data_IF_267736471130
#
_entry.id   IF_267736471130
#
_cell.length_a   1.000
_cell.length_b   1.000
_cell.length_c   1.000
_cell.angle_alpha   90.00
_cell.angle_beta   90.00
_cell.angle_gamma   90.00
#
_symmetry.space_group_name_H-M   'P 1'
#
loop_
_entity.id
_entity.type
_entity.pdbx_description
1 polymer ?
#
# COMPACT_ATOMS: atom_id res chain seq x y z
N UNK A 1 -3.29 -15.42 9.56
CA UNK A 1 -1.94 -14.88 9.62
C UNK A 1 -2.27 -13.58 9.47
N UNK A 2 -1.03 -12.51 9.41
CA UNK A 2 -0.73 -11.24 8.75
C UNK A 2 0.85 -11.11 8.23
N UNK A 3 0.90 -11.12 6.92
CA UNK A 3 2.24 -11.05 6.45
C UNK A 3 2.40 -9.52 5.94
N UNK A 4 3.36 -9.16 6.57
CA UNK A 4 3.82 -8.30 5.00
C UNK A 4 5.16 -8.30 4.43
N UNK A 5 5.44 -7.88 3.31
CA UNK A 5 6.83 -7.71 2.11
C UNK A 5 7.04 -5.98 2.30
N UNK A 6 8.07 -5.34 2.70
CA UNK A 6 8.44 -4.46 2.62
C UNK A 6 9.55 -4.07 1.92
N UNK A 7 9.86 -3.33 1.12
CA UNK A 7 10.74 -3.60 -0.21
C UNK A 7 11.43 -2.18 0.14
N UNK A 8 12.54 -1.76 0.07
CA UNK A 8 12.70 -0.20 -0.04
C UNK A 8 14.42 -0.65 -1.13
N UNK A 9 14.95 0.02 -2.09
CA UNK A 9 15.95 -0.02 -2.97
C UNK A 9 15.89 1.87 -3.16
N UNK A 10 17.43 1.73 -2.82
CA UNK A 10 18.39 2.72 -3.06
C UNK A 10 19.40 2.67 -4.18
N UNK A 11 19.88 1.77 -3.93
CA UNK A 11 21.23 1.07 -5.02
C UNK A 11 20.67 1.12 -6.76
N UNK A 12 20.55 1.51 -7.14
CA UNK A 12 20.75 1.96 -8.60
C UNK A 12 21.93 2.51 -9.31
N UNK A 13 22.46 1.18 -10.65
CA UNK A 13 23.70 1.86 -10.58
C UNK A 13 23.79 3.07 -11.13
N UNK A 14 22.63 3.83 -12.44
CA UNK A 14 22.42 4.71 -12.60
C UNK A 14 22.01 6.00 -12.20
N UNK A 15 20.59 5.82 -11.30
CA UNK A 15 20.16 6.84 -10.36
C UNK A 15 19.90 6.40 -9.25
N UNK A 16 20.84 6.09 -8.39
CA UNK A 16 20.66 5.79 -6.63
C UNK A 16 19.91 6.99 -6.46
N UNK A 17 18.94 6.35 -5.52
CA UNK A 17 17.85 7.30 -4.52
C UNK A 17 18.65 6.90 -3.41
N UNK A 18 18.58 7.65 -2.22
CA UNK A 18 18.80 8.07 -0.72
C UNK A 18 17.94 7.72 0.56
N UNK A 19 16.46 7.50 0.36
CA UNK A 19 15.40 7.51 0.75
C UNK A 19 14.35 5.96 1.00
N UNK A 20 14.75 5.46 0.07
CA UNK A 20 13.50 4.08 0.31
C UNK A 20 13.58 2.98 1.18
N UNK A 21 14.86 2.50 1.31
CA UNK A 21 15.52 1.95 2.37
C UNK A 21 14.96 2.54 3.72
N UNK A 22 15.02 3.60 4.00
CA UNK A 22 14.74 3.94 5.65
C UNK A 22 13.29 4.30 5.48
N UNK A 23 12.92 4.60 4.40
CA UNK A 23 11.33 4.51 4.42
C UNK A 23 11.05 2.39 4.48
N UNK A 24 11.07 2.17 3.86
CA UNK A 24 10.86 0.49 4.18
C UNK A 24 11.21 0.40 5.34
N UNK A 25 12.32 0.45 5.94
CA UNK A 25 12.63 0.39 7.67
C UNK A 25 11.90 1.02 8.71
N UNK A 26 11.23 2.02 8.43
CA UNK A 26 9.85 3.03 8.72
C UNK A 26 8.52 2.00 8.68
N UNK A 27 8.43 1.84 7.72
CA UNK A 27 7.28 1.27 7.15
C UNK A 27 7.07 -0.48 8.05
N UNK A 28 8.25 -0.68 8.13
CA UNK A 28 8.15 -2.11 8.60
C UNK A 28 8.02 -1.97 10.11
N UNK A 29 8.80 -1.34 11.18
CA UNK A 29 8.84 -1.35 12.13
C UNK A 29 7.33 -0.39 12.78
N UNK A 30 6.16 -0.04 11.63
CA UNK A 30 4.86 0.87 11.87
C UNK A 30 4.42 -0.44 12.02
N UNK A 31 4.21 -1.36 11.01
CA UNK A 31 3.06 -2.35 11.04
C UNK A 31 3.45 -3.68 11.30
N UNK A 32 5.02 -3.83 12.26
CA UNK A 32 5.07 -4.88 13.24
C UNK A 32 4.15 -4.78 14.60
N UNK A 33 3.56 -3.81 14.81
CA UNK A 33 3.15 -3.56 15.93
C UNK A 33 1.72 -2.55 15.76
N UNK A 34 0.86 -3.11 16.96
CA UNK A 34 -0.29 -2.39 17.34
C UNK A 34 0.39 -0.94 18.02
N UNK A 35 -0.42 0.01 18.03
CA UNK A 35 -0.30 0.83 19.28
C UNK A 35 -0.05 0.66 20.71
N UNK A 36 -0.91 -0.60 20.80
CA UNK A 36 -0.81 -1.02 21.85
C UNK A 36 0.20 -1.60 22.36
N UNK A 37 1.64 -2.28 21.08
CA UNK A 37 2.17 -2.91 21.41
C UNK A 37 1.91 -4.26 20.88
N UNK A 38 1.16 -4.86 20.70
CA UNK A 38 0.58 -6.15 20.26
C UNK A 38 0.66 -6.55 18.44
N UNK A 39 1.30 -7.28 18.92
CA UNK A 39 1.93 -8.15 17.67
C UNK A 39 0.73 -7.65 16.41
N UNK A 40 1.34 -7.26 15.02
CA UNK A 40 0.03 -7.28 14.54
C UNK A 40 0.96 -7.86 12.63
N UNK A 41 1.37 -7.32 11.89
CA UNK A 41 2.31 -8.01 10.73
C UNK A 41 3.53 -8.93 11.16
N UNK A 42 3.76 -10.06 10.72
CA UNK A 42 4.40 -10.73 10.25
C UNK A 42 5.60 -10.32 9.17
N UNK A 43 6.66 -9.18 9.35
CA UNK A 43 6.96 -8.63 8.15
C UNK A 43 8.54 -9.22 7.99
N UNK A 44 8.54 -9.09 6.56
CA UNK A 44 9.78 -9.52 6.09
C UNK A 44 10.14 -8.04 5.12
N UNK A 45 11.37 -7.96 5.61
CA UNK A 45 11.85 -6.50 5.23
C UNK A 45 13.51 -6.69 4.12
N UNK A 46 13.18 -6.56 3.25
CA UNK A 46 14.00 -6.19 1.65
C UNK A 46 15.08 -5.34 1.61
N UNK A 47 16.04 -5.00 1.65
CA UNK A 47 17.06 -3.80 1.28
C UNK A 47 17.87 -3.95 0.36
N UNK A 48 17.61 -3.13 -0.82
CA UNK A 48 18.51 -2.92 -1.70
C UNK A 48 18.84 -4.51 -2.66
N UNK A 49 17.03 -5.31 -3.04
CA UNK A 49 17.24 -6.38 -3.53
C UNK A 49 17.58 -6.22 -5.36
N UNK A 50 19.08 -7.09 -5.57
CA UNK A 50 19.75 -6.70 -6.68
C UNK A 50 19.23 -7.26 -7.88
N UNK A 51 17.92 -8.29 -8.25
CA UNK A 51 17.75 -9.04 -9.02
C UNK A 51 16.11 -9.04 -8.72
N UNK A 52 15.58 -8.84 -9.83
CA UNK A 52 14.04 -8.81 -10.24
C UNK A 52 13.10 -10.33 -10.31
N UNK A 53 14.19 -11.41 -10.41
CA UNK A 53 13.76 -12.91 -10.11
C UNK A 53 14.17 -13.14 -8.42
N UNK A 54 14.84 -12.33 -7.85
CA UNK A 54 14.39 -12.53 -6.45
C UNK A 54 13.43 -11.75 -5.90
N UNK A 55 12.97 -10.52 -6.41
CA UNK A 55 11.82 -9.85 -6.18
C UNK A 55 10.58 -10.69 -6.46
N UNK A 56 10.86 -10.66 -7.69
CA UNK A 56 9.34 -11.39 -8.30
C UNK A 56 8.71 -13.03 -7.60
N UNK A 57 9.71 -13.56 -6.79
CA UNK A 57 9.84 -14.91 -5.89
C UNK A 57 9.12 -14.39 -4.75
N UNK A 58 9.41 -13.34 -4.39
CA UNK A 58 9.13 -13.07 -2.68
C UNK A 58 7.89 -12.39 -3.06
N UNK A 59 7.39 -11.46 -3.77
CA UNK A 59 5.91 -10.98 -3.98
C UNK A 59 5.49 -12.40 -4.13
N UNK A 60 5.75 -12.86 -5.50
CA UNK A 60 4.65 -14.39 -5.48
C UNK A 60 4.55 -15.13 -4.25
N UNK A 61 5.56 -15.64 -3.79
CA UNK A 61 5.89 -16.38 -2.26
C UNK A 61 4.83 -15.42 -1.23
N UNK A 62 4.30 -14.19 -1.08
CA UNK A 62 4.00 -13.19 0.34
C UNK A 62 2.55 -14.24 -0.15
N UNK A 63 2.17 -13.51 -1.58
CA UNK A 63 0.45 -14.24 -1.81
C UNK A 63 0.15 -15.56 -2.05
N UNK A 64 1.01 -16.00 -2.28
CA UNK A 64 0.28 -17.90 -2.24
C UNK A 64 1.36 -18.42 -1.22
N UNK A 65 2.12 -18.35 -0.40
CA UNK A 65 2.22 -19.14 1.05
C UNK A 65 1.93 -18.78 2.11
N UNK A 66 1.25 -20.13 2.96
CA UNK A 66 0.39 -19.68 4.26
C UNK A 66 -0.85 -19.20 3.20
N UNK A 67 -1.68 -18.96 4.70
CA UNK A 67 -3.05 -18.70 4.90
C UNK A 67 -3.50 -17.48 5.94
N UNK A 68 -4.32 -16.41 5.66
CA UNK A 68 -4.48 -15.40 6.57
C UNK A 68 -5.39 -14.62 6.23
N UNK A 69 -5.68 -13.30 7.03
CA UNK A 69 -6.03 -12.20 6.59
C UNK A 69 -5.44 -11.61 5.76
N UNK A 70 -4.64 -11.07 6.25
CA UNK A 70 -3.95 -9.47 5.31
C UNK A 70 -2.01 -10.15 4.92
N UNK A 71 -2.15 -10.03 3.14
CA UNK A 71 -1.36 -10.26 2.44
C UNK A 71 -0.97 -8.92 2.03
N UNK A 72 -0.14 -8.21 2.48
CA UNK A 72 0.59 -6.62 2.32
C UNK A 72 2.46 -6.29 1.46
N UNK A 73 2.05 -5.86 0.39
CA UNK A 73 2.93 -5.39 -0.51
C UNK A 73 3.25 -3.99 -0.22
N UNK A 74 4.56 -3.66 0.13
CA UNK A 74 5.35 -2.18 0.22
C UNK A 74 6.17 -1.99 -0.67
N UNK A 75 6.06 -1.14 -1.75
CA UNK A 75 7.73 -1.36 -2.46
C UNK A 75 7.94 0.39 -2.33
N UNK A 76 9.51 0.50 -2.12
CA UNK A 76 9.56 2.45 -2.31
C UNK A 76 10.98 2.07 -3.18
N UNK A 77 11.22 2.41 -4.45
CA UNK A 77 12.14 2.51 -5.05
C UNK A 77 11.83 3.33 -6.50
N UNK A 78 12.39 3.47 -7.43
CA UNK A 78 12.33 3.79 -9.02
C UNK A 78 10.99 2.94 -9.26
N UNK A 79 10.16 3.39 -10.29
CA UNK A 79 9.20 3.13 -11.11
C UNK A 79 9.55 3.97 -12.68
N UNK A 80 8.66 2.78 -13.75
CA UNK A 80 9.03 3.67 -14.95
C UNK A 80 7.28 3.00 -15.84
N UNK A 81 7.02 3.66 -17.00
CA UNK A 81 6.09 3.15 -17.70
C UNK A 81 6.61 2.81 -19.02
N UNK A 82 6.27 1.07 -19.43
CA UNK A 82 6.59 0.95 -21.27
C UNK A 82 5.27 0.35 -21.63
N UNK A 83 5.07 1.20 -22.57
CA UNK A 83 3.70 0.94 -23.38
C UNK A 83 2.85 1.12 -22.74
N UNK A 84 1.95 0.03 -21.67
CA UNK A 84 0.68 0.42 -21.73
C UNK A 84 0.93 -0.18 -19.89
N UNK A 85 2.01 -0.05 -19.55
CA UNK A 85 2.07 -0.98 -18.06
C UNK A 85 3.30 -0.40 -17.31
N UNK A 86 3.01 -0.01 -16.09
CA UNK A 86 4.12 0.54 -14.88
C UNK A 86 4.74 -0.65 -14.24
N UNK A 87 5.84 -0.35 -14.02
CA UNK A 87 6.78 -1.15 -13.53
C UNK A 87 7.45 -0.96 -12.89
N UNK A 88 8.16 -1.94 -11.33
CA UNK A 88 8.78 -1.63 -10.35
C UNK A 88 10.10 -1.51 -11.12
N UNK A 89 10.87 -0.87 -10.83
CA UNK A 89 12.61 -1.32 -11.30
C UNK A 89 13.04 -1.87 -10.08
N UNK A 90 13.95 -2.55 -10.77
CA UNK A 90 15.03 -3.36 -10.38
C UNK A 90 16.37 -2.86 -10.51
N UNK A 91 17.75 -2.99 -9.51
CA UNK A 91 18.79 -2.41 -10.04
C UNK A 91 19.24 -3.24 -11.19
N UNK A 92 19.09 -4.62 -12.14
CA UNK A 92 19.05 -5.07 -12.70
C UNK A 92 18.54 -4.76 -14.12
N UNK A 93 18.25 -3.50 -13.62
CA UNK A 93 17.79 -3.00 -15.29
C UNK A 93 18.37 -3.22 -16.59
N UNK A 94 17.53 -3.96 -17.52
CA UNK A 94 17.72 -3.86 -18.99
C UNK A 94 16.83 -2.88 -19.93
N UNK A 95 17.09 -2.56 -20.88
CA UNK A 95 16.19 -2.11 -21.95
C UNK A 95 15.25 -3.09 -22.68
N UNK A 96 13.94 -3.01 -22.18
CA UNK A 96 13.26 -3.97 -22.74
C UNK A 96 13.13 -5.20 -21.50
N UNK A 97 13.64 -5.52 -20.28
CA UNK A 97 13.35 -5.81 -19.22
C UNK A 97 13.45 -5.10 -18.18
N UNK A 98 12.56 -4.31 -17.72
CA UNK A 98 12.50 -3.21 -16.79
C UNK A 98 12.45 -3.59 -15.19
N UNK A 99 11.62 -4.62 -15.28
CA UNK A 99 11.68 -5.18 -13.64
C UNK A 99 10.35 -6.17 -13.66
N UNK A 100 9.59 -5.52 -12.30
CA UNK A 100 7.96 -6.41 -12.31
C UNK A 100 7.03 -5.53 -12.62
N UNK A 101 6.23 -6.02 -13.91
CA UNK A 101 5.07 -5.41 -14.16
C UNK A 101 4.29 -5.32 -13.00
N UNK A 102 3.19 -3.86 -12.82
CA UNK A 102 2.25 -3.71 -12.12
C UNK A 102 1.33 -4.75 -12.63
N UNK A 103 0.81 -5.14 -13.95
CA UNK A 103 -0.06 -5.98 -14.45
C UNK A 103 0.24 -7.47 -13.39
N UNK A 104 1.72 -7.81 -13.88
CA UNK A 104 2.43 -9.43 -13.32
C UNK A 104 1.87 -9.21 -11.61
N UNK A 105 2.07 -8.35 -10.67
CA UNK A 105 1.63 -7.82 -9.23
C UNK A 105 0.25 -8.36 -9.55
N UNK A 106 -0.64 -7.04 -9.76
CA UNK A 106 -1.66 -7.38 -9.98
C UNK A 106 -2.33 -9.12 -9.78
N UNK A 107 -1.86 -9.50 -11.27
CA UNK A 107 -2.22 -10.89 -11.74
C UNK A 107 -2.03 -12.26 -10.10
N UNK A 108 -1.13 -12.28 -9.85
CA UNK A 108 -0.41 -12.70 -8.38
C UNK A 108 -1.55 -12.56 -7.52
N UNK A 109 -1.85 -11.26 -7.23
CA UNK A 109 -2.52 -10.47 -5.90
C UNK A 109 -4.00 -11.48 -6.33
N UNK A 110 -4.84 -11.19 -7.51
CA UNK A 110 -5.90 -12.04 -8.25
C UNK A 110 -6.17 -12.91 -7.61
N UNK A 111 -5.02 -14.12 -8.06
CA UNK A 111 -4.93 -15.48 -8.18
C UNK A 111 -5.03 -16.03 -6.96
N UNK A 112 -4.53 -15.34 -6.06
CA UNK A 112 -4.17 -15.68 -4.46
C UNK A 112 -5.33 -16.01 -3.46
N UNK A 113 -6.79 -15.87 -4.15
CA UNK A 113 -7.74 -15.46 -2.77
C UNK A 113 -7.76 -16.72 -2.11
N UNK A 114 -7.30 -18.00 -2.12
CA UNK A 114 -7.48 -19.02 -1.60
C UNK A 114 -6.56 -18.94 -0.41
N UNK A 115 -5.63 -18.07 -0.64
CA UNK A 115 -4.44 -17.84 0.32
C UNK A 115 -4.80 -17.12 1.47
N UNK A 116 -5.10 -15.50 0.97
CA UNK A 116 -5.27 -14.10 2.13
C UNK A 116 -6.51 -13.54 1.37
N UNK A 117 -7.68 -13.37 2.93
CA UNK A 117 -8.72 -12.76 2.42
C UNK A 117 -8.46 -11.56 1.33
N UNK A 118 -7.75 -10.78 2.15
CA UNK A 118 -7.26 -9.68 1.96
C UNK A 118 -5.97 -9.06 1.04
N UNK A 119 -5.54 -9.14 -0.11
CA UNK A 119 -4.27 -8.36 -0.40
C UNK A 119 -3.98 -7.16 -0.71
N UNK A 120 -3.28 -6.32 0.07
CA UNK A 120 -3.00 -4.70 -0.31
C UNK A 120 -1.42 -4.49 -0.74
N UNK A 121 -1.78 -3.70 -1.67
CA UNK A 121 -0.32 -3.17 -2.37
C UNK A 121 -0.46 -2.16 -2.37
N UNK A 122 0.66 -1.55 -1.53
CA UNK A 122 0.79 0.13 -1.48
C UNK A 122 2.35 0.58 -2.57
N UNK A 123 2.23 1.29 -3.10
CA UNK A 123 3.72 1.94 -4.03
C UNK A 123 3.69 2.94 -3.88
N UNK A 124 5.17 3.37 -3.53
CA UNK A 124 5.82 4.40 -3.56
C UNK A 124 6.89 4.63 -4.10
N UNK A 125 6.38 4.92 -5.58
CA UNK A 125 7.34 4.33 -7.01
C UNK A 125 6.74 5.87 -7.26
N UNK A 126 7.65 6.20 -8.33
CA UNK A 126 6.91 7.25 -10.04
C UNK A 126 5.92 6.04 -10.71
N UNK A 127 5.10 6.98 -11.47
CA UNK A 127 4.30 6.39 -12.22
C UNK A 127 3.26 4.91 -11.70
N UNK A 128 3.46 4.84 -10.61
CA UNK A 128 2.94 3.61 -10.01
C UNK A 128 1.15 3.79 -10.15
N UNK A 129 0.50 5.12 -10.82
CA UNK A 129 -0.44 5.08 -10.95
C UNK A 129 -1.17 4.54 -11.65
N UNK A 130 -0.66 4.70 -12.86
CA UNK A 130 -0.99 3.40 -13.98
C UNK A 130 -1.37 2.17 -14.04
N UNK A 131 -1.31 1.63 -12.91
CA UNK A 131 -1.54 -0.11 -12.81
C UNK A 131 -3.06 -0.09 -12.64
N UNK A 132 -3.97 1.18 -13.01
CA UNK A 132 -5.25 1.61 -13.07
C UNK A 132 -5.88 1.30 -14.85
N UNK A 133 -4.42 1.60 -15.65
CA UNK A 133 -4.96 1.58 -17.04
C UNK A 133 -4.91 0.54 -17.40
N UNK A 134 -3.74 -0.49 -16.58
CA UNK A 134 -3.07 -1.49 -17.13
C UNK A 134 -4.47 -2.80 -17.24
N UNK A 135 -5.24 -2.72 -18.27
CA UNK A 135 -5.59 -3.88 -19.09
C UNK A 135 -7.64 -2.96 -19.69
N UNK A 136 -7.30 -2.77 -20.88
CA UNK A 136 -8.57 -2.86 -21.85
C UNK A 136 -9.11 -3.73 -21.62
N UNK A 137 -9.89 -4.80 -20.82
CA UNK A 137 -11.15 -4.97 -20.38
C UNK A 137 -12.08 -3.66 -21.45
N UNK A 138 -12.98 -3.31 -22.39
CA UNK A 138 -13.48 -2.25 -22.98
C UNK A 138 -13.64 -1.28 -22.08
N UNK A 139 -13.58 -1.34 -20.59
CA UNK A 139 -14.14 -0.06 -19.77
C UNK A 139 -13.10 0.91 -19.06
N UNK A 140 -12.05 0.21 -19.84
CA UNK A 140 -10.79 1.09 -18.72
C UNK A 140 -10.41 0.85 -17.47
N UNK A 141 -10.97 -0.17 -16.84
CA UNK A 141 -10.97 -0.29 -15.32
C UNK A 141 -9.92 -1.28 -14.85
N UNK A 142 -8.99 -1.24 -13.61
CA UNK A 142 -8.02 -2.19 -13.72
C UNK A 142 -9.04 -3.30 -13.18
N UNK A 143 -8.60 -4.58 -13.30
CA UNK A 143 -9.43 -5.66 -12.79
C UNK A 143 -8.58 -6.00 -11.62
N UNK A 144 -9.30 -5.38 -10.92
CA UNK A 144 -9.09 -5.55 -9.30
C UNK A 144 -10.06 -7.21 -8.57
N UNK A 145 -9.61 -8.27 -8.32
CA UNK A 145 -10.29 -9.18 -7.73
C UNK A 145 -10.82 -8.90 -6.38
N UNK A 146 -12.00 -9.77 -5.85
CA UNK A 146 -12.18 -9.60 -4.75
C UNK A 146 -11.26 -9.37 -3.35
N UNK A 147 -11.59 -8.68 -2.53
CA UNK A 147 -9.96 -8.89 -1.56
C UNK A 147 -8.92 -8.32 -1.58
N UNK A 148 -8.66 -7.58 -3.38
CA UNK A 148 -7.90 -6.56 -3.50
C UNK A 148 -7.59 -5.10 -3.10
N UNK A 149 -6.50 -4.90 -2.65
CA UNK A 149 -6.87 -2.96 -2.68
C UNK A 149 -5.59 -2.47 -2.84
N UNK A 150 -5.11 -1.35 -3.97
CA UNK A 150 -4.09 -0.71 -4.18
C UNK A 150 -4.03 0.47 -3.98
N UNK A 151 -3.03 0.91 -3.64
CA UNK A 151 -2.55 2.62 -2.78
C UNK A 151 -1.51 2.95 -3.25
N UNK A 152 -1.49 3.71 -4.40
CA UNK A 152 -0.30 4.04 -5.39
C UNK A 152 0.25 5.77 -4.98
N UNK A 153 1.25 6.15 -4.92
CA UNK A 153 1.81 7.50 -4.89
C UNK A 153 1.08 8.39 -5.86
N UNK A 154 1.35 8.27 -6.90
CA UNK A 154 0.98 9.42 -7.81
C UNK A 154 0.50 8.74 -9.26
N UNK A 155 -0.17 9.20 -10.34
CA UNK A 155 -0.26 9.01 -11.32
C UNK A 155 0.73 8.89 -12.67
N UNK A 156 0.63 8.67 -13.66
CA UNK A 156 1.97 8.51 -14.90
C UNK A 156 2.32 10.32 -15.09
N UNK A 157 1.38 11.10 -15.14
CA UNK A 157 1.83 12.41 -15.27
C UNK A 157 2.79 13.31 -14.23
N UNK A 158 2.49 12.81 -12.85
CA UNK A 158 2.93 13.54 -11.83
C UNK A 158 4.41 12.78 -11.05
N UNK A 159 5.48 13.30 -11.31
CA UNK A 159 6.83 12.98 -10.60
C UNK A 159 6.51 12.73 -9.01
N UNK A 160 6.65 11.99 -8.25
CA UNK A 160 6.92 11.97 -6.41
C UNK A 160 7.82 13.42 -6.29
N UNK A 161 7.18 14.14 -4.83
CA UNK A 161 8.15 15.12 -4.30
C UNK A 161 8.91 14.81 -3.78
N UNK A 162 10.24 14.50 -3.99
CA UNK A 162 11.37 14.65 -2.83
C UNK A 162 11.42 15.56 -2.41
N UNK A 163 11.01 15.83 -0.60
CA UNK A 163 11.93 16.47 0.17
C UNK A 163 13.14 15.92 0.77
N UNK A 164 14.16 17.21 0.25
CA UNK A 164 15.53 16.97 0.31
C UNK A 164 15.86 16.03 1.40
N UNK A 165 16.11 15.01 1.26
CA UNK A 165 17.01 14.05 2.93
C UNK A 165 16.12 13.38 3.68
N UNK A 166 14.35 13.69 3.43
CA UNK A 166 13.37 13.36 4.34
C UNK A 166 12.70 11.98 3.90
N UNK A 167 13.02 11.38 2.62
CA UNK A 167 11.94 10.24 2.30
C UNK A 167 10.90 10.84 1.23
N UNK A 168 10.07 10.18 0.64
CA UNK A 168 9.18 10.43 -0.19
C UNK A 168 7.65 11.18 0.58
N UNK A 169 6.98 12.07 0.55
CA UNK A 169 5.85 13.01 0.93
C UNK A 169 4.69 11.82 1.24
N UNK A 170 4.57 10.82 0.12
CA UNK A 170 3.87 10.26 0.39
C UNK A 170 4.11 9.18 1.55
N UNK A 171 4.97 8.35 1.45
CA UNK A 171 5.63 7.92 2.68
C UNK A 171 5.31 8.31 3.82
N UNK A 172 5.70 9.43 4.09
CA UNK A 172 5.27 10.34 5.65
C UNK A 172 3.86 10.73 6.38
N UNK A 173 3.04 10.32 5.23
CA UNK A 173 1.23 10.48 5.18
C UNK A 173 1.24 9.57 5.60
N UNK A 174 1.31 8.07 4.31
CA UNK A 174 0.94 7.06 5.49
C UNK A 174 1.21 6.48 6.52
N UNK A 175 2.86 6.73 7.08
CA UNK A 175 2.96 6.27 8.42
C UNK A 175 2.16 7.41 9.84
N UNK A 176 1.96 8.38 8.65
CA UNK A 176 1.23 9.39 9.93
C UNK A 176 0.00 8.80 10.32
N UNK A 177 -0.48 8.52 9.20
CA UNK A 177 -2.27 7.70 8.91
C UNK A 177 -1.88 6.47 10.09
N UNK A 178 -0.95 5.74 9.85
CA UNK A 178 -0.51 4.63 10.16
C UNK A 178 -0.84 4.64 11.62
N UNK A 179 0.06 5.92 12.26
CA UNK A 179 0.47 6.22 13.25
C UNK A 179 -1.18 6.72 13.98
N UNK A 180 -1.98 6.92 13.29
CA UNK A 180 -3.34 7.15 13.95
C UNK A 180 -4.45 8.61 13.52
N UNK A 181 -3.56 9.11 12.74
CA UNK A 181 -4.04 10.45 11.44
C UNK A 181 -4.79 9.80 10.66
N UNK A 182 -5.30 8.49 10.49
CA UNK A 182 -6.50 8.39 9.89
C UNK A 182 -7.46 6.94 10.19
N UNK A 183 -6.70 7.03 11.60
CA UNK A 183 -7.86 6.15 12.56
C UNK A 183 -9.46 6.51 12.48
N UNK A 184 -10.29 5.46 12.54
CA UNK A 184 -11.76 5.94 12.60
C UNK A 184 -11.69 6.18 14.46
N UNK A 185 -12.92 6.40 14.73
CA UNK A 185 -13.30 6.22 16.00
C UNK A 185 -13.34 5.69 16.98
N UNK A 186 -13.06 3.97 16.28
CA UNK A 186 -12.56 2.76 17.07
C UNK A 186 -11.23 2.90 17.23
N UNK A 187 -10.30 3.57 16.92
CA UNK A 187 -9.19 3.41 16.69
C UNK A 187 -8.35 2.39 15.66
N UNK A 188 -9.10 1.99 14.45
CA UNK A 188 -8.91 1.32 13.24
C UNK A 188 -8.30 1.97 12.39
N UNK A 189 -7.10 1.71 11.57
CA UNK A 189 -6.97 2.45 10.06
C UNK A 189 -7.03 1.66 9.50
N UNK A 190 -7.86 2.06 7.83
CA UNK A 190 -8.12 0.90 7.18
C UNK A 190 -7.14 1.80 6.00
N UNK A 191 -7.12 1.12 5.01
CA UNK A 191 -6.60 1.37 3.63
C UNK A 191 -7.49 2.49 3.41
N UNK A 192 -8.50 2.46 2.95
CA UNK A 192 -9.59 3.37 2.35
C UNK A 192 -9.72 4.96 3.56
N UNK A 193 -8.88 4.51 5.21
CA UNK A 193 -9.01 5.46 5.69
C UNK A 193 -7.56 6.29 5.69
N UNK A 194 -6.33 5.86 4.93
CA UNK A 194 -5.23 6.02 4.88
C UNK A 194 -5.55 6.72 3.41
N UNK A 195 -5.70 6.67 2.42
CA UNK A 195 -6.05 7.28 1.26
C UNK A 195 -6.74 8.52 1.75
N UNK A 196 -7.70 8.59 2.58
CA UNK A 196 -8.45 9.80 3.03
C UNK A 196 -7.53 10.76 3.52
N UNK A 197 -7.05 10.56 4.53
CA UNK A 197 -5.73 10.86 5.10
C UNK A 197 -4.86 11.47 4.10
N UNK A 198 -4.09 10.55 3.39
CA UNK A 198 -2.93 11.22 2.40
C UNK A 198 -3.76 12.30 1.25
N UNK A 199 -4.68 11.71 0.74
CA UNK A 199 -5.63 12.96 -0.30
C UNK A 199 -6.00 14.45 0.66
N UNK A 200 -6.40 14.07 2.09
CA UNK A 200 -6.33 15.79 2.65
C UNK A 200 -5.21 16.63 2.60
N UNK A 201 -3.91 15.63 2.91
CA UNK A 201 -2.45 16.75 2.91
C UNK A 201 -2.54 16.89 1.33
N UNK A 202 -2.61 16.43 0.61
CA UNK A 202 -2.06 16.59 -1.08
C UNK A 202 -3.15 18.07 -1.31
N UNK A 203 -2.60 19.00 -1.37
CA UNK A 203 -3.06 20.48 -1.92
C UNK A 203 -4.14 20.37 -3.26
N UNK A 204 -4.61 21.29 -3.58
CA UNK A 204 -5.39 21.25 -5.10
C UNK A 204 -4.20 21.10 -6.45
N UNK A 205 -3.42 21.60 -6.57
CA UNK A 205 -2.40 21.22 -7.39
C UNK A 205 -0.98 20.18 -7.65
N UNK A 206 -1.33 19.69 -6.16
CA UNK A 206 -0.23 18.52 -5.83
C UNK A 206 -0.37 16.87 -6.48
N UNK A 207 -0.04 16.29 -6.34
CA UNK A 207 0.06 14.64 -6.55
C UNK A 207 -0.88 14.17 -5.91
N UNK A 208 -1.70 14.07 -6.82
CA UNK A 208 -3.09 12.80 -6.18
C UNK A 208 -2.44 11.52 -6.49
N UNK A 209 -2.94 10.72 -4.76
CA UNK A 209 -2.57 9.48 -4.70
C UNK A 209 -3.92 8.29 -5.66
N UNK A 210 -3.20 7.39 -6.10
CA UNK A 210 -4.55 6.34 -6.40
C UNK A 210 -5.06 5.77 -5.24
N UNK A 211 -6.05 5.04 -5.52
CA UNK A 211 -6.73 4.21 -4.93
C UNK A 211 -7.92 3.24 -5.56
N UNK A 212 -7.81 2.07 -5.58
CA UNK A 212 -8.98 0.76 -6.05
C UNK A 212 -8.78 0.04 -5.32
N UNK A 213 -9.91 -0.45 -5.01
CA UNK A 213 -10.26 -1.78 -4.40
C UNK A 213 -11.38 -2.67 -4.62
N UNK A 214 -11.53 -3.77 -4.21
CA UNK A 214 -12.84 -4.02 -4.22
C UNK A 214 -12.91 -5.44 -3.32
N UNK A 215 -12.76 -5.24 -1.87
CA UNK A 215 -13.36 -5.46 -0.70
C UNK A 215 -14.41 -5.80 -0.32
N UNK A 216 -14.96 -6.91 0.34
CA UNK A 216 -15.91 -7.71 0.91
C UNK A 216 -16.06 -7.49 2.29
N UNK A 217 -15.39 -6.87 2.94
CA UNK A 217 -15.10 -6.94 4.40
C UNK A 217 -14.05 -5.75 4.92
N UNK A 218 -14.15 -5.25 6.01
CA UNK A 218 -13.40 -4.06 6.19
C UNK A 218 -11.86 -4.70 6.99
N UNK A 219 -10.96 -4.30 6.39
CA UNK A 219 -9.27 -4.50 6.57
C UNK A 219 -8.79 -3.70 7.41
N UNK A 220 -8.38 -3.91 8.32
CA UNK A 220 -7.93 -2.90 9.51
C UNK A 220 -6.44 -3.18 9.05
N UNK A 221 -5.48 -2.11 8.76
CA UNK A 221 -3.77 -2.35 8.94
C UNK A 221 -3.17 -1.83 9.91
N UNK A 222 -3.90 -1.12 10.82
CA UNK A 222 -3.59 -1.42 12.36
C UNK A 222 -4.14 -0.51 13.52
N UNK A 223 -4.04 -1.26 14.55
CA UNK A 223 -4.87 -0.56 15.47
C UNK A 223 -4.01 0.48 16.53
N UNK A 224 -4.28 1.62 16.84
CA UNK A 224 -4.27 3.24 17.62
C UNK A 224 -5.19 2.85 19.01
N UNK A 225 -4.65 3.98 19.57
CA UNK A 225 -5.79 4.32 20.91
C UNK A 225 -6.95 4.54 20.21
N UNK A 226 -8.16 4.27 20.80
CA UNK A 226 -9.24 4.70 20.32
C UNK A 226 -9.77 6.40 21.06
N UNK A 227 -9.74 7.12 20.02
CA UNK A 227 -10.18 8.49 20.36
C UNK A 227 -11.39 8.63 21.35
N UNK A 228 -12.26 8.09 21.11
CA UNK A 228 -13.63 8.27 22.13
C UNK A 228 -13.47 6.80 23.25
N UNK A 229 -13.66 7.22 24.34
CA UNK A 229 -13.50 5.69 25.30
C UNK A 229 -14.69 4.93 25.15
N UNK A 230 -14.24 3.51 24.99
CA UNK A 230 -14.74 2.39 25.01
C UNK A 230 -16.36 2.20 25.40
N UNK A 231 -17.06 2.88 26.74
CA UNK A 231 -18.03 3.31 27.46
C UNK A 231 -19.07 4.15 26.70
N UNK A 232 -18.35 5.45 25.95
CA UNK A 232 -19.17 6.06 24.88
C UNK A 232 -19.22 5.32 23.53
N UNK A 233 -18.54 4.62 22.82
CA UNK A 233 -18.95 3.94 22.31
C UNK A 233 -20.18 3.00 22.47
N UNK A 234 -20.22 2.54 23.57
CA UNK A 234 -21.34 1.30 24.07
C UNK A 234 -22.55 2.13 24.39
N UNK A 235 -22.30 3.34 24.47
CA UNK A 235 -23.65 4.10 24.83
C UNK A 235 -24.34 5.21 23.38
N UNK A 236 -23.25 5.07 22.35
CA UNK A 236 -23.92 5.41 21.19
C UNK A 236 -25.27 4.77 20.82
N UNK A 237 -25.71 3.90 21.09
CA UNK A 237 -26.95 3.55 20.37
C UNK A 237 -28.20 4.21 21.19
N UNK A 238 -28.09 4.39 22.71
CA UNK A 238 -28.98 5.64 23.21
C UNK A 238 -29.12 6.65 23.11
N UNK A 239 -28.13 6.91 21.84
CA UNK A 239 -28.11 8.83 21.62
C UNK A 239 -28.84 8.42 20.08
N UNK A 240 -28.68 7.53 19.46
CA UNK A 240 -29.37 7.76 17.98
C UNK A 240 -30.55 6.35 18.02
N UNK A 241 -31.56 7.09 18.02
CA UNK A 241 -32.65 5.98 17.47
C UNK A 241 -32.71 5.14 16.50
N UNK A 242 -32.80 4.07 16.28
CA UNK A 242 -32.84 2.89 15.44
C UNK A 242 -33.17 3.16 14.05
N UNK A 243 -33.84 4.13 14.24
CA UNK A 243 -34.58 4.37 13.17
C UNK A 243 -34.05 5.63 12.15
N UNK A 244 -33.65 6.79 12.87
CA UNK A 244 -32.63 7.71 12.44
C UNK A 244 -31.65 7.07 11.36
N UNK A 245 -30.80 6.12 11.77
CA UNK A 245 -29.47 5.54 11.43
C UNK A 245 -29.71 4.89 9.84
N UNK A 246 -30.66 4.48 9.44
CA UNK A 246 -30.83 3.71 8.39
C UNK A 246 -31.73 4.39 7.04
N UNK A 247 -32.10 6.03 7.40
CA UNK A 247 -32.18 6.57 6.26
C UNK A 247 -31.39 7.24 6.08
#
# INVERSE_FOLDING_TARGET
MRKALIVGIDNYLECPLSGCVKDAQLMAKVLSTHDNGDRNFDVMLCENVKHRNELRKQIRDLFTQGHGDVALLYFSGHGCVVGHDGYIVTPDYEEGDEGISLSEILKIANESVDHYSNRVIILDCCYSGDICKTNPDSSGAPNIASGVTLLAACDKDECAVEVDGCGGGFMRLIVFGLQGAAADICGAVTPSGLYACVDRYFGAWQQRPVFATNVKQRVTLRKTCSIIEKDVLRKMREYFATEDVYR
#
